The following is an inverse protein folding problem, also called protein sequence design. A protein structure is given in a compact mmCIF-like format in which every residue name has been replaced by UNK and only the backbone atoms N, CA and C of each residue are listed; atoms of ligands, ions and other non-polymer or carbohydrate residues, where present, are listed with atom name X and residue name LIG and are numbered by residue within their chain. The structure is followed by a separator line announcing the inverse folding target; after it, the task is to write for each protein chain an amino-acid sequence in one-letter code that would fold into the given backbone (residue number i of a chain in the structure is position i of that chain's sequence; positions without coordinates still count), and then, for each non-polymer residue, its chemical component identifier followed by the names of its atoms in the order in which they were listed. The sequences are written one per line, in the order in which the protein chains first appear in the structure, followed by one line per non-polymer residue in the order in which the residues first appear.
data_IF_587303718905
#
_entry.id   IF_587303718905
#
_cell.length_a   1.000
_cell.length_b   1.000
_cell.length_c   1.000
_cell.angle_alpha   90.00
_cell.angle_beta   90.00
_cell.angle_gamma   90.00
#
_symmetry.space_group_name_H-M   'P 1'
#
loop_
_entity.id
_entity.type
_entity.pdbx_description
1 polymer ?
#
# COMPACT_ATOMS: atom_id res chain seq x y z
N UNK A 1 51.36 18.70 29.00
CA UNK A 1 51.87 20.23 27.92
C UNK A 1 51.98 19.78 26.78
N UNK A 2 51.27 19.64 25.76
CA UNK A 2 51.45 20.39 24.22
C UNK A 2 52.36 19.25 23.51
N UNK A 3 53.23 19.15 22.31
CA UNK A 3 52.22 19.00 21.26
C UNK A 3 53.40 17.83 20.29
N UNK A 4 52.03 17.41 18.85
CA UNK A 4 52.84 17.10 17.87
C UNK A 4 51.81 16.20 17.64
N UNK A 5 50.85 17.13 16.30
CA UNK A 5 49.65 16.68 15.36
C UNK A 5 50.40 16.87 14.04
N UNK A 6 50.39 15.83 13.06
CA UNK A 6 50.24 15.52 11.54
C UNK A 6 51.12 14.85 10.70
N UNK A 7 50.98 14.07 10.23
CA UNK A 7 51.13 13.53 8.80
C UNK A 7 50.25 13.05 8.10
N UNK A 8 50.05 12.96 7.43
CA UNK A 8 49.53 12.79 5.92
C UNK A 8 48.02 11.96 5.99
N UNK A 9 46.91 12.97 5.79
CA UNK A 9 45.84 12.48 4.55
C UNK A 9 46.66 12.36 2.98
N UNK A 10 46.27 11.30 2.60
CA UNK A 10 46.35 11.09 1.14
C UNK A 10 46.09 9.34 1.06
N UNK A 11 45.35 8.70 0.72
CA UNK A 11 45.66 7.38 -0.13
C UNK A 11 43.82 6.65 -0.24
N UNK A 12 42.80 7.66 -0.17
CA UNK A 12 42.08 6.72 -1.60
C UNK A 12 40.84 7.29 -1.85
N UNK A 13 41.82 8.54 -2.92
CA UNK A 13 41.26 8.85 -4.37
C UNK A 13 41.35 7.90 -5.21
N UNK A 14 41.44 6.40 -5.37
CA UNK A 14 41.68 5.49 -6.33
C UNK A 14 41.13 4.32 -6.28
N UNK A 15 39.71 4.88 -5.90
CA UNK A 15 38.94 3.56 -5.98
C UNK A 15 37.05 3.44 -6.94
N UNK A 16 37.50 4.84 -7.62
CA UNK A 16 36.72 5.24 -8.08
C UNK A 16 36.65 4.81 -9.81
N UNK A 17 37.28 3.11 -10.53
CA UNK A 17 37.68 3.36 -11.76
C UNK A 17 37.71 2.31 -12.24
N UNK A 18 38.01 0.83 -11.84
CA UNK A 18 38.24 -0.49 -12.24
C UNK A 18 36.95 -1.67 -11.61
N UNK A 19 35.59 -1.68 -11.80
CA UNK A 19 34.72 -1.78 -11.48
C UNK A 19 33.79 -2.71 -12.41
N UNK A 20 33.72 -2.48 -13.67
CA UNK A 20 32.86 -2.87 -14.89
C UNK A 20 33.38 -3.70 -16.08
N UNK A 21 33.47 -4.85 -15.96
CA UNK A 21 34.03 -5.69 -17.16
C UNK A 21 35.52 -6.15 -16.85
N UNK A 22 35.28 -7.72 -16.77
CA UNK A 22 35.89 -8.49 -16.98
C UNK A 22 36.05 -9.78 -16.66
N UNK A 23 35.66 -10.92 -17.01
CA UNK A 23 35.74 -12.36 -16.02
C UNK A 23 36.83 -13.16 -15.79
N UNK A 24 36.91 -13.69 -14.82
CA UNK A 24 38.29 -15.00 -14.93
C UNK A 24 38.18 -16.00 -15.46
N UNK A 25 38.61 -16.00 -16.90
CA UNK A 25 39.00 -17.87 -17.38
C UNK A 25 40.36 -18.26 -16.73
N UNK A 26 40.08 -19.25 -16.26
CA UNK A 26 41.10 -19.97 -15.95
C UNK A 26 41.28 -20.32 -14.47
N UNK A 27 41.74 -21.21 -13.62
CA UNK A 27 41.33 -22.75 -13.28
C UNK A 27 41.24 -23.28 -11.78
N UNK A 28 40.88 -24.31 -11.22
CA UNK A 28 40.95 -25.89 -12.04
C UNK A 28 39.51 -26.33 -11.63
N UNK A 29 38.75 -27.65 -11.95
CA UNK A 29 37.71 -28.17 -11.79
C UNK A 29 38.21 -29.61 -10.49
N UNK A 30 36.79 -29.09 -10.15
CA UNK A 30 35.95 -30.23 -9.39
C UNK A 30 35.35 -29.29 -8.18
N UNK A 31 34.42 -29.05 -8.26
CA UNK A 31 32.83 -28.96 -7.29
C UNK A 31 32.06 -28.74 -8.59
N UNK A 32 30.73 -29.83 -9.34
CA UNK A 32 29.82 -29.37 -9.47
C UNK A 32 28.74 -29.28 -8.80
N UNK A 33 28.62 -27.52 -8.44
CA UNK A 33 27.15 -27.35 -7.55
C UNK A 33 26.36 -27.11 -8.82
N UNK A 34 25.19 -27.53 -8.90
CA UNK A 34 24.17 -27.89 -9.54
C UNK A 34 23.69 -26.61 -9.62
N UNK A 35 23.76 -25.93 -10.99
CA UNK A 35 22.64 -24.96 -11.24
C UNK A 35 21.26 -24.16 -10.31
N UNK A 36 21.00 -23.43 -9.87
CA UNK A 36 19.51 -23.40 -9.54
C UNK A 36 19.08 -23.54 -10.87
N UNK A 37 18.45 -24.76 -10.85
CA UNK A 37 17.11 -24.57 -11.85
C UNK A 37 16.05 -23.34 -11.81
N UNK A 38 16.28 -22.74 -12.85
CA UNK A 38 15.01 -21.54 -13.65
C UNK A 38 13.68 -21.97 -12.77
N UNK A 39 13.59 -21.59 -11.69
CA UNK A 39 12.03 -21.97 -11.29
C UNK A 39 11.14 -21.22 -12.59
N UNK A 40 10.36 -22.26 -13.07
CA UNK A 40 9.35 -22.38 -14.03
C UNK A 40 8.58 -20.48 -14.17
N UNK A 41 8.59 -20.15 -14.66
CA UNK A 41 7.83 -18.28 -14.95
C UNK A 41 6.57 -19.15 -15.55
N UNK A 42 6.65 -20.55 -15.91
CA UNK A 42 4.92 -20.97 -16.25
C UNK A 42 4.18 -20.97 -15.26
N UNK A 43 4.31 -21.42 -13.54
CA UNK A 43 4.10 -21.59 -12.71
C UNK A 43 3.15 -20.13 -12.17
N UNK A 44 4.15 -19.24 -12.25
CA UNK A 44 3.26 -17.73 -12.12
C UNK A 44 2.63 -17.43 -12.96
N UNK A 45 2.75 -17.72 -14.04
CA UNK A 45 1.44 -17.64 -15.54
C UNK A 45 0.36 -18.01 -15.21
N UNK A 46 0.57 -19.35 -15.14
CA UNK A 46 -0.57 -19.90 -14.26
C UNK A 46 -1.46 -19.84 -13.69
N UNK A 47 -1.19 -19.01 -12.65
CA UNK A 47 -1.79 -19.27 -11.76
C UNK A 47 -2.43 -17.38 -11.48
N UNK A 48 -1.96 -16.76 -12.29
CA UNK A 48 -2.38 -15.52 -13.37
C UNK A 48 -3.42 -15.55 -14.04
N UNK A 49 -2.89 -16.66 -14.77
CA UNK A 49 -4.35 -16.80 -16.29
C UNK A 49 -5.36 -17.70 -15.49
N UNK A 50 -5.11 -18.73 -14.51
CA UNK A 50 -6.55 -19.14 -14.22
C UNK A 50 -7.32 -18.45 -13.19
N UNK A 51 -6.67 -17.07 -12.79
CA UNK A 51 -6.98 -16.44 -12.07
C UNK A 51 -7.94 -15.46 -12.56
N UNK A 52 -7.69 -15.50 -14.05
CA UNK A 52 -8.00 -14.22 -15.04
C UNK A 52 -9.27 -14.82 -15.92
N UNK A 53 -9.51 -16.49 -15.89
CA UNK A 53 -10.32 -16.65 -16.29
C UNK A 53 -11.66 -17.23 -15.46
N UNK A 54 -11.43 -17.15 -14.45
CA UNK A 54 -12.60 -17.27 -13.05
C UNK A 54 -13.37 -16.23 -13.23
N UNK A 55 -14.83 -16.64 -14.22
CA UNK A 55 -16.10 -15.76 -14.21
C UNK A 55 -16.32 -15.18 -13.30
N UNK A 56 -16.73 -13.62 -12.70
CA UNK A 56 -17.40 -12.98 -11.61
C UNK A 56 -18.50 -13.57 -11.55
N UNK A 57 -19.11 -14.45 -10.70
CA UNK A 57 -20.47 -14.34 -10.73
C UNK A 57 -21.31 -13.83 -10.72
N UNK A 58 -22.23 -14.14 -11.45
CA UNK A 58 -23.47 -12.74 -12.30
C UNK A 58 -23.70 -12.45 -10.70
N UNK A 59 -24.28 -10.98 -10.42
CA UNK A 59 -25.15 -10.80 -9.44
C UNK A 59 -26.54 -11.03 -10.20
N UNK A 60 -27.08 -12.19 -9.95
CA UNK A 60 -28.29 -12.19 -9.83
C UNK A 60 -29.42 -11.31 -8.90
N UNK A 61 -29.65 -9.98 -9.53
CA UNK A 61 -30.43 -9.26 -9.33
C UNK A 61 -31.84 -9.24 -9.60
N UNK A 62 -32.37 -10.11 -8.18
CA UNK A 62 -33.82 -10.37 -8.36
C UNK A 62 -34.92 -9.13 -8.48
N UNK A 63 -36.21 -8.83 -9.00
CA UNK A 63 -36.55 -7.92 -9.66
C UNK A 63 -37.61 -8.15 -8.29
N UNK A 64 -37.23 -6.87 -7.49
CA UNK A 64 -38.37 -6.22 -6.31
C UNK A 64 -39.45 -5.89 -7.35
N UNK A 65 -40.49 -6.18 -7.35
CA UNK A 65 -42.01 -5.44 -7.55
C UNK A 65 -42.78 -4.50 -6.75
N UNK A 66 -43.20 -4.05 -7.14
CA UNK A 66 -43.88 -2.66 -7.32
C UNK A 66 -44.71 -2.75 -5.79
N UNK A 67 -44.35 -1.18 -5.29
CA UNK A 67 -45.23 -0.96 -4.10
C UNK A 67 -45.34 0.66 -3.96
N UNK A 68 -45.99 1.41 -4.76
CA UNK A 68 -46.09 2.48 -4.28
C UNK A 68 -47.13 3.18 -3.36
N UNK A 69 -46.76 3.31 -2.21
CA UNK A 69 -47.39 4.12 -1.34
C UNK A 69 -46.96 5.49 -0.98
N UNK A 70 -47.11 6.35 -1.14
CA UNK A 70 -46.93 7.45 -0.79
C UNK A 70 -47.51 8.20 0.73
N UNK A 71 -46.44 8.30 1.22
CA UNK A 71 -46.71 9.54 2.61
C UNK A 71 -45.61 10.53 2.68
N UNK A 72 -46.37 11.91 2.29
CA UNK A 72 -45.75 12.82 2.37
C UNK A 72 -44.67 13.00 4.06
N UNK A 73 -43.68 13.14 3.85
CA UNK A 73 -43.15 13.84 5.44
C UNK A 73 -41.61 14.47 5.28
N UNK A 74 -41.54 15.58 5.22
CA UNK A 74 -40.32 16.72 5.36
C UNK A 74 -38.92 16.16 4.78
N UNK A 75 -38.98 17.14 3.53
CA UNK A 75 -37.76 17.51 2.70
C UNK A 75 -36.36 17.95 3.35
N UNK A 76 -35.63 17.12 3.96
CA UNK A 76 -34.51 17.58 4.59
C UNK A 76 -34.03 17.65 3.43
N UNK A 77 -33.19 18.64 3.21
CA UNK A 77 -32.29 18.74 2.02
C UNK A 77 -31.62 17.63 1.33
N UNK A 78 -31.72 17.16 0.48
CA UNK A 78 -30.57 15.82 0.40
C UNK A 78 -28.77 16.40 0.71
N UNK A 79 -28.32 16.19 1.40
CA UNK A 79 -26.93 16.58 0.78
C UNK A 79 -26.34 16.28 -0.15
N UNK A 80 -25.80 17.05 -0.89
CA UNK A 80 -25.02 16.61 -2.17
C UNK A 80 -24.67 15.28 -2.21
N UNK A 81 -24.89 14.87 -3.47
CA UNK A 81 -24.20 13.39 -3.61
C UNK A 81 -22.80 12.96 -3.29
N UNK A 82 -21.78 12.51 -2.07
CA UNK A 82 -20.96 12.33 -2.15
C UNK A 82 -20.31 11.25 -2.95
N UNK A 83 -19.27 11.68 -3.25
CA UNK A 83 -18.35 10.73 -4.57
C UNK A 83 -16.97 10.44 -3.72
N UNK A 84 -16.69 8.91 -3.93
CA UNK A 84 -15.66 8.67 -3.62
C UNK A 84 -14.83 8.20 -4.70
N UNK A 85 -13.18 8.97 -4.39
CA UNK A 85 -12.60 8.51 -5.63
C UNK A 85 -11.26 7.62 -5.29
N UNK A 86 -11.53 6.70 -5.83
CA UNK A 86 -10.03 5.34 -5.55
C UNK A 86 -8.79 5.67 -5.63
N UNK A 87 -8.24 5.76 -4.47
CA UNK A 87 -6.66 6.02 -4.14
C UNK A 87 -5.54 5.29 -4.75
N UNK A 88 -6.13 3.74 -4.64
CA UNK A 88 -5.29 2.37 -5.13
C UNK A 88 -5.25 2.13 -3.53
N UNK A 89 -3.91 0.54 -4.61
CA UNK A 89 -3.42 -0.41 -3.31
C UNK A 89 -2.29 0.26 -2.91
N UNK A 90 -2.24 0.67 -1.15
CA UNK A 90 -1.43 0.67 -0.20
C UNK A 90 -1.32 -0.92 0.40
N UNK A 91 0.33 -0.83 0.74
CA UNK A 91 0.92 -2.02 1.90
C UNK A 91 1.90 -1.41 2.93
N UNK A 92 1.11 -1.93 4.63
CA UNK A 92 2.29 -1.12 5.30
C UNK A 92 2.59 -2.52 6.50
N UNK A 93 3.55 -2.81 6.09
CA UNK A 93 4.33 -3.50 7.37
C UNK A 93 3.85 -3.20 8.48
N UNK A 94 3.49 -3.86 9.68
CA UNK A 94 3.67 -4.46 11.19
C UNK A 94 4.64 -5.10 11.51
N UNK A 95 5.96 -4.50 12.22
CA UNK A 95 6.16 -5.48 12.56
C UNK A 95 6.40 -5.93 14.27
N UNK A 96 6.69 -7.07 14.29
CA UNK A 96 6.16 -8.16 15.10
C UNK A 96 7.54 -8.61 15.64
N UNK A 97 7.35 -8.88 16.91
CA UNK A 97 8.89 -9.71 17.90
C UNK A 97 9.45 -10.69 16.76
N UNK A 98 8.85 -11.98 16.37
CA UNK A 98 8.74 -12.62 15.87
C UNK A 98 8.22 -12.93 14.26
N UNK A 99 7.98 -11.87 13.30
CA UNK A 99 7.23 -11.89 12.06
C UNK A 99 7.22 -10.57 11.63
N UNK A 100 6.94 -10.48 10.47
CA UNK A 100 6.53 -9.31 9.47
C UNK A 100 4.49 -8.84 9.30
N UNK A 101 3.73 -8.69 9.86
CA UNK A 101 2.03 -8.47 9.50
C UNK A 101 2.55 -7.35 8.13
N UNK A 102 2.35 -7.78 6.75
CA UNK A 102 1.67 -6.76 5.76
C UNK A 102 0.14 -6.46 5.93
N UNK A 103 0.20 -5.76 6.11
CA UNK A 103 -1.40 -4.96 5.80
C UNK A 103 -1.72 -4.44 4.82
N UNK A 104 -2.37 -5.35 3.77
CA UNK A 104 -2.55 -4.79 2.16
C UNK A 104 -4.14 -3.84 1.91
N UNK A 105 -4.27 -2.96 1.79
CA UNK A 105 -5.57 -2.16 2.10
C UNK A 105 -5.82 -1.59 0.10
N UNK A 106 -6.94 -1.40 -0.05
CA UNK A 106 -7.30 -0.06 -1.20
C UNK A 106 -8.04 0.17 -0.55
N UNK A 107 -7.43 1.66 -0.66
CA UNK A 107 -8.22 3.35 -0.19
C UNK A 107 -9.10 4.00 -1.17
N UNK A 108 -10.00 4.72 -0.68
CA UNK A 108 -10.65 5.56 -1.24
C UNK A 108 -10.79 6.49 -0.50
N UNK A 109 -11.26 7.83 -1.12
CA UNK A 109 -11.74 9.08 -0.35
C UNK A 109 -13.14 9.31 -0.26
N UNK A 110 -14.12 9.32 0.28
CA UNK A 110 -15.21 10.53 0.31
C UNK A 110 -15.17 12.22 0.21
N UNK A 111 -15.10 12.49 -0.85
CA UNK A 111 -15.41 14.23 -1.19
C UNK A 111 -16.37 14.59 -1.58
N UNK A 112 -16.79 16.17 -1.28
CA UNK A 112 -18.10 16.62 -1.39
C UNK A 112 -18.38 16.59 -3.07
N UNK A 113 -19.38 16.94 -3.73
CA UNK A 113 -20.05 16.60 -5.32
C UNK A 113 -18.89 17.74 -6.10
N UNK A 114 -18.31 17.90 -6.88
CA UNK A 114 -17.41 18.88 -7.72
C UNK A 114 -16.13 18.75 -7.19
N UNK A 115 -15.61 18.43 -6.09
CA UNK A 115 -14.01 17.86 -6.08
C UNK A 115 -13.55 16.71 -6.10
N UNK A 116 -14.03 16.00 -6.46
CA UNK A 116 -13.53 14.15 -6.92
C UNK A 116 -12.52 14.46 -7.87
N UNK A 117 -13.02 15.68 -8.61
CA UNK A 117 -11.78 15.69 -10.18
C UNK A 117 -10.00 16.23 -9.66
N UNK A 118 -10.50 17.14 -8.68
CA UNK A 118 -9.27 17.24 -8.15
C UNK A 118 -8.13 16.27 -7.71
N UNK A 119 -9.18 15.24 -7.15
CA UNK A 119 -8.11 14.18 -6.73
C UNK A 119 -7.98 12.89 -7.32
N UNK A 120 -9.07 12.81 -9.19
CA UNK A 120 -8.62 12.03 -10.04
C UNK A 120 -7.13 12.51 -10.63
N UNK A 121 -6.64 14.18 -10.39
CA UNK A 121 -5.52 14.55 -10.84
C UNK A 121 -4.26 13.90 -10.21
N UNK A 122 -3.18 12.74 -11.11
CA UNK A 122 -2.56 12.04 -10.41
C UNK A 122 -1.32 12.39 -9.30
N UNK A 123 -1.41 14.01 -9.42
CA UNK A 123 -0.49 14.93 -8.31
C UNK A 123 -1.11 14.73 -7.46
N UNK A 124 -2.33 15.78 -7.17
CA UNK A 124 -2.98 15.59 -5.87
C UNK A 124 -3.55 14.06 -5.27
N UNK A 125 -3.94 13.09 -6.63
CA UNK A 125 -3.62 11.93 -5.35
C UNK A 125 -2.63 11.21 -4.78
N UNK A 126 -1.24 11.43 -5.43
CA UNK A 126 -0.25 11.36 -5.19
C UNK A 126 0.28 11.87 -3.55
N UNK A 127 -0.09 12.92 -3.54
CA UNK A 127 0.00 13.71 -2.47
C UNK A 127 -0.97 13.25 -0.97
N UNK A 128 -2.32 12.87 -1.51
CA UNK A 128 -2.86 12.47 -0.43
C UNK A 128 -2.77 11.10 -0.22
N UNK A 129 -2.31 9.84 -0.76
CA UNK A 129 -1.65 8.60 -0.86
C UNK A 129 -0.75 8.61 -0.17
N UNK A 130 0.52 9.83 -0.02
CA UNK A 130 1.51 9.86 0.84
C UNK A 130 1.16 10.10 2.11
N UNK A 131 -0.24 11.19 2.62
CA UNK A 131 -0.44 11.26 3.99
C UNK A 131 -0.80 10.23 4.49
N UNK A 132 -1.93 9.65 4.02
CA UNK A 132 -2.54 8.20 4.19
C UNK A 132 -1.59 7.05 4.58
N UNK A 133 -0.56 7.42 3.92
CA UNK A 133 1.23 5.75 4.09
C UNK A 133 1.36 6.49 5.18
N UNK A 134 1.76 7.73 5.52
CA UNK A 134 2.74 8.25 6.47
C UNK A 134 1.45 8.09 8.03
N UNK A 135 0.21 8.52 7.85
CA UNK A 135 -0.39 8.34 8.95
C UNK A 135 -0.72 6.53 9.45
N UNK A 136 -0.54 5.55 8.20
CA UNK A 136 -0.78 4.10 8.10
C UNK A 136 0.32 3.36 8.78
N UNK A 137 1.82 4.74 8.73
CA UNK A 137 2.83 3.90 9.15
C UNK A 137 3.04 4.09 10.76
N UNK A 138 2.26 5.07 11.08
CA UNK A 138 2.26 5.61 12.65
C UNK A 138 1.75 4.66 13.57
N UNK A 139 0.02 4.48 12.72
CA UNK A 139 -0.87 3.48 13.65
C UNK A 139 0.07 1.89 13.50
N UNK A 140 0.56 1.79 12.90
CA UNK A 140 1.84 0.50 12.11
C UNK A 140 2.37 0.13 13.49
N UNK A 141 2.72 1.39 13.83
CA UNK A 141 3.58 1.38 15.28
C UNK A 141 3.44 0.68 16.93
N UNK A 142 1.61 0.98 16.61
CA UNK A 142 1.04 1.30 17.93
C UNK A 142 0.23 -0.17 18.30
N UNK A 143 -0.79 -0.55 18.85
CA UNK A 143 -1.67 -1.51 19.79
C UNK A 143 -2.44 -1.94 18.22
N UNK A 144 -3.32 -1.01 17.47
CA UNK A 144 -4.24 -1.09 16.85
C UNK A 144 -4.20 -2.10 15.64
N UNK A 145 -3.03 -2.11 14.82
CA UNK A 145 -2.56 -2.99 13.94
C UNK A 145 -1.93 -3.61 14.24
N UNK A 146 -1.36 -3.90 15.59
CA UNK A 146 -0.62 -5.30 15.97
C UNK A 146 -1.77 -6.59 16.25
N UNK A 147 -2.48 -5.99 17.13
CA UNK A 147 -3.60 -6.89 17.13
C UNK A 147 -3.99 -8.01 15.79
N UNK A 148 -4.82 -8.94 16.39
CA UNK A 148 -5.38 -9.85 15.61
C UNK A 148 -6.11 -9.71 14.55
N UNK A 149 -7.48 -8.30 14.87
CA UNK A 149 -7.83 -7.81 14.02
C UNK A 149 -7.99 -6.29 14.57
N UNK A 150 -8.27 -5.73 13.04
CA UNK A 150 -7.96 -4.56 13.32
C UNK A 150 -9.23 -3.74 12.82
N UNK A 151 -9.26 -2.75 13.98
CA UNK A 151 -10.84 -2.05 14.02
C UNK A 151 -10.92 -0.64 12.64
N UNK A 152 -11.53 -1.21 11.84
CA UNK A 152 -11.58 -0.26 10.33
C UNK A 152 -11.86 0.98 10.56
N UNK A 153 -13.16 0.99 11.26
CA UNK A 153 -13.65 2.51 11.78
C UNK A 153 -13.02 3.10 12.26
N UNK A 154 -12.25 2.74 13.30
CA UNK A 154 -11.65 3.62 14.18
C UNK A 154 -9.78 3.78 13.26
N UNK A 155 -9.83 2.88 13.03
CA UNK A 155 -8.26 3.18 11.74
C UNK A 155 -8.69 4.39 11.00
N UNK A 156 -9.80 4.22 10.64
CA UNK A 156 -10.36 5.43 9.35
C UNK A 156 -10.77 6.74 10.12
N UNK A 157 -10.83 6.87 11.13
CA UNK A 157 -11.07 7.77 11.76
C UNK A 157 -10.16 8.34 12.27
N UNK A 158 -9.06 7.78 12.50
CA UNK A 158 -7.94 8.07 12.88
C UNK A 158 -6.77 8.90 12.03
N UNK A 159 -6.94 7.95 10.33
CA UNK A 159 -6.38 8.28 9.52
C UNK A 159 -6.91 9.70 8.68
N UNK A 160 -8.41 9.76 9.27
CA UNK A 160 -9.30 10.62 8.37
C UNK A 160 -9.20 12.19 9.51
N UNK A 161 -8.90 12.11 10.65
CA UNK A 161 -8.38 13.11 11.62
C UNK A 161 -6.65 13.58 11.37
N UNK A 162 -6.12 12.80 10.64
CA UNK A 162 -4.76 13.12 10.30
C UNK A 162 -4.23 13.80 9.00
N UNK A 163 -4.90 13.59 8.48
CA UNK A 163 -5.19 13.68 7.02
C UNK A 163 -5.85 15.11 6.65
N UNK A 164 -7.15 15.45 6.99
CA UNK A 164 -7.48 16.62 7.58
C UNK A 164 -7.36 17.98 7.71
N UNK A 165 -5.59 18.37 8.38
CA UNK A 165 -5.10 19.39 8.97
C UNK A 165 -4.54 19.45 7.24
N UNK A 166 -4.24 18.70 6.24
CA UNK A 166 -3.68 19.64 5.01
C UNK A 166 -4.90 18.98 3.75
N UNK A 167 -5.77 18.41 3.92
CA UNK A 167 -6.95 18.14 2.64
C UNK A 167 -8.37 18.13 3.64
N UNK A 168 -8.57 19.52 3.71
CA UNK A 168 -9.66 19.79 4.62
C UNK A 168 -11.42 19.48 3.73
N UNK A 169 -11.30 18.83 2.56
CA UNK A 169 -11.95 18.68 1.36
C UNK A 169 -12.45 17.44 1.44
N UNK A 170 -11.42 16.37 2.28
CA UNK A 170 -11.40 15.62 2.15
C UNK A 170 -12.58 15.35 3.21
N UNK A 171 -14.12 14.40 3.25
CA UNK A 171 -14.70 14.10 4.37
C UNK A 171 -14.49 12.84 4.86
N UNK A 172 -13.83 11.75 4.47
CA UNK A 172 -13.64 10.28 4.99
C UNK A 172 -12.85 9.25 4.27
N UNK A 173 -12.16 8.83 5.28
CA UNK A 173 -11.10 7.63 4.51
C UNK A 173 -11.58 6.33 4.67
N UNK A 174 -12.12 5.85 3.07
CA UNK A 174 -12.51 4.19 2.95
C UNK A 174 -11.56 3.06 2.86
N UNK A 175 -11.55 2.24 3.78
CA UNK A 175 -11.37 0.73 3.36
C UNK A 175 -11.79 0.25 2.73
N UNK A 176 -11.56 -0.12 1.24
CA UNK A 176 -12.79 -0.34 -0.20
C UNK A 176 -12.29 -2.02 0.04
N UNK A 177 -10.87 -2.28 0.40
CA UNK A 177 -10.56 -3.75 0.76
C UNK A 177 -9.26 -3.73 2.30
N UNK A 178 -9.48 -4.19 2.76
CA UNK A 178 -8.42 -4.66 4.09
C UNK A 178 -7.84 -6.22 4.31
N UNK A 179 -6.94 -6.59 4.18
CA UNK A 179 -6.57 -7.68 4.55
C UNK A 179 -5.09 -7.53 5.47
N UNK A 180 -4.89 -9.10 5.92
CA UNK A 180 -3.60 -9.11 6.78
C UNK A 180 -2.66 -9.97 6.29
N UNK A 181 -1.60 -10.28 5.94
CA UNK A 181 -0.69 -11.51 5.68
C UNK A 181 0.42 -11.44 6.95
N UNK A 182 0.10 -12.27 7.42
CA UNK A 182 1.95 -12.70 8.67
C UNK A 182 3.09 -13.71 8.04
N UNK A 183 4.46 -12.78 8.02
CA UNK A 183 5.03 -13.53 7.39
C UNK A 183 6.69 -13.60 8.27
N UNK A 184 6.78 -14.72 8.69
CA UNK A 184 7.59 -15.53 10.13
C UNK A 184 9.18 -14.47 9.73
N UNK A 185 9.91 -14.25 10.69
CA UNK A 185 11.07 -13.87 10.80
C UNK A 185 11.91 -15.18 10.94
N UNK A 186 12.97 -14.90 10.13
CA UNK A 186 14.37 -16.10 10.41
C UNK A 186 15.07 -16.30 11.10
#
# INVERSE_FOLDING_TARGET
MKKTTLLMAALPMLSLAAGYGAGPMLLPAEASVPAPKASDDDDARAYLEARAEQPAAPNEVAPAAEGHTADEDAETPAEPPQQVVNLGRMTVPVYKPRSVTYVVADFGVSVGAGRAEHYRVGEHAARLRDAILQSMARAASGEMMAGAAIDTELLSKEIGTDIRRDFADVEDVLFLSLFKTDVPRS
#
